data_IF_580237714509
#
_entry.id   IF_580237714509
#
_cell.length_a   1.000
_cell.length_b   1.000
_cell.length_c   1.000
_cell.angle_alpha   90.00
_cell.angle_beta   90.00
_cell.angle_gamma   90.00
#
_symmetry.space_group_name_H-M   'P 1'
#
loop_
_entity.id
_entity.type
_entity.pdbx_description
1 polymer ?
#
# COMPACT_ATOMS: atom_id res chain seq x y z
N UNK A 1 12.80 -29.04 9.82
CA UNK A 1 11.39 -28.90 11.21
C UNK A 1 11.40 -27.40 10.90
N UNK A 2 10.99 -26.52 10.07
CA UNK A 2 10.68 -25.52 10.26
C UNK A 2 9.63 -24.84 10.98
N UNK A 3 10.10 -24.35 11.97
CA UNK A 3 9.07 -23.99 13.18
C UNK A 3 8.24 -22.67 12.24
N UNK A 4 7.15 -22.41 12.48
CA UNK A 4 6.34 -21.54 11.93
C UNK A 4 6.17 -20.62 12.83
N UNK A 5 7.08 -19.26 12.61
CA UNK A 5 7.13 -18.07 13.24
C UNK A 5 5.70 -17.12 13.24
N UNK A 6 4.65 -17.76 14.46
CA UNK A 6 3.33 -17.11 14.40
C UNK A 6 4.01 -15.55 14.59
N UNK A 7 3.99 -14.50 13.81
CA UNK A 7 4.29 -12.93 14.15
C UNK A 7 3.03 -12.20 14.94
N UNK A 8 3.27 -11.48 15.70
CA UNK A 8 1.79 -11.55 16.69
C UNK A 8 1.51 -9.82 15.69
N UNK A 9 2.43 -9.37 14.99
CA UNK A 9 1.51 -8.45 14.25
C UNK A 9 0.93 -8.17 12.76
N UNK A 10 0.60 -9.51 12.65
CA UNK A 10 -0.18 -10.09 11.68
C UNK A 10 -2.13 -10.02 12.23
N UNK A 11 -1.94 -9.48 12.78
CA UNK A 11 -3.68 -8.91 13.23
C UNK A 11 -3.79 -7.37 13.73
N UNK A 12 -2.74 -7.12 13.87
CA UNK A 12 -2.82 -5.29 14.19
C UNK A 12 -3.09 -4.39 13.09
N UNK A 13 -4.12 -4.77 11.76
CA UNK A 13 -4.23 -3.91 10.86
C UNK A 13 -5.47 -3.07 11.34
N UNK A 14 -6.11 -3.32 12.30
CA UNK A 14 -7.42 -2.85 12.87
C UNK A 14 -7.38 -1.56 13.67
N UNK A 15 -5.89 -1.40 14.49
CA UNK A 15 -5.84 -0.59 15.57
C UNK A 15 -5.51 1.11 15.10
N UNK A 16 -4.89 1.18 14.30
CA UNK A 16 -4.33 2.05 13.40
C UNK A 16 -5.48 3.04 12.48
N UNK A 17 -6.78 2.61 12.53
CA UNK A 17 -7.71 3.26 12.06
C UNK A 17 -8.14 4.59 13.07
N UNK A 18 -7.95 4.51 14.31
CA UNK A 18 -8.57 5.51 15.34
C UNK A 18 -7.78 6.36 16.18
N UNK A 19 -6.36 6.67 15.52
CA UNK A 19 -5.82 7.87 16.13
C UNK A 19 -5.49 8.61 15.18
N UNK A 20 -5.90 8.72 14.52
CA UNK A 20 -5.47 9.95 13.32
C UNK A 20 -7.44 10.78 13.55
N UNK A 21 -7.44 11.45 14.46
CA UNK A 21 -8.94 12.58 14.63
C UNK A 21 -9.04 12.95 13.11
N UNK A 22 -10.49 12.59 12.41
CA UNK A 22 -10.80 12.91 11.22
C UNK A 22 -11.02 15.13 11.59
N UNK A 23 -10.04 15.51 11.02
CA UNK A 23 -10.41 16.74 11.18
C UNK A 23 -11.05 17.02 9.88
N UNK A 24 -12.16 17.08 9.91
CA UNK A 24 -13.27 16.80 8.26
C UNK A 24 -13.01 18.90 8.51
N UNK A 25 -12.02 18.66 7.28
CA UNK A 25 -11.95 20.47 6.88
C UNK A 25 -13.14 20.41 6.26
N UNK A 26 -13.99 21.05 6.22
CA UNK A 26 -15.41 21.37 5.30
C UNK A 26 -14.79 21.98 4.07
N UNK A 27 -14.68 21.45 2.57
CA UNK A 27 -14.61 22.68 1.27
C UNK A 27 -14.98 23.47 1.48
N UNK A 28 -14.45 24.70 1.25
CA UNK A 28 -15.47 26.01 1.35
C UNK A 28 -15.93 26.44 -0.03
N UNK A 29 -15.25 26.07 -0.67
CA UNK A 29 -15.76 26.11 -2.16
C UNK A 29 -15.80 24.74 -3.11
N UNK A 30 -16.82 24.86 -4.15
CA UNK A 30 -17.43 24.22 -5.20
C UNK A 30 -16.10 22.99 -5.68
N UNK A 31 -16.40 21.21 -5.19
CA UNK A 31 -14.74 20.84 -5.89
C UNK A 31 -14.67 20.98 -7.62
N UNK A 32 -13.61 21.36 -7.66
CA UNK A 32 -13.45 21.82 -9.16
C UNK A 32 -13.25 20.37 -10.08
N UNK A 33 -13.30 20.36 -11.14
CA UNK A 33 -12.86 18.93 -12.08
C UNK A 33 -11.26 18.08 -11.25
N UNK A 34 -10.65 18.67 -11.03
CA UNK A 34 -9.26 18.83 -10.56
C UNK A 34 -9.47 17.47 -9.50
N UNK A 35 -10.37 17.85 -8.37
CA UNK A 35 -10.84 17.50 -6.77
C UNK A 35 -11.36 16.58 -7.14
N UNK A 36 -12.25 16.25 -8.02
CA UNK A 36 -12.89 15.41 -8.38
C UNK A 36 -12.27 13.78 -8.74
N UNK A 37 -11.34 14.35 -9.83
CA UNK A 37 -10.43 13.85 -10.25
C UNK A 37 -9.83 13.09 -9.17
N UNK A 38 -8.99 13.75 -8.69
CA UNK A 38 -8.25 13.11 -7.49
C UNK A 38 -9.33 12.46 -6.09
N UNK A 39 -10.34 12.91 -6.03
CA UNK A 39 -11.37 12.26 -4.83
C UNK A 39 -11.34 10.67 -5.81
N UNK A 40 -11.42 11.00 -7.12
CA UNK A 40 -12.21 9.21 -7.70
C UNK A 40 -10.58 8.27 -7.41
N UNK A 41 -9.34 8.49 -7.73
CA UNK A 41 -8.05 7.85 -7.70
C UNK A 41 -7.82 7.42 -6.66
N UNK A 42 -8.53 8.55 -5.58
CA UNK A 42 -7.65 7.95 -4.01
C UNK A 42 -8.66 6.81 -3.46
N UNK A 43 -9.90 7.02 -4.19
CA UNK A 43 -10.90 5.90 -4.03
C UNK A 43 -10.78 4.85 -4.46
N UNK A 44 -10.65 4.54 -5.78
CA UNK A 44 -10.29 3.33 -6.65
C UNK A 44 -8.94 2.61 -5.75
N UNK A 45 -7.75 3.86 -5.48
CA UNK A 45 -6.55 2.99 -5.34
C UNK A 45 -6.38 2.56 -3.50
N UNK A 46 -7.46 3.33 -2.87
CA UNK A 46 -7.64 2.61 -1.47
C UNK A 46 -8.36 1.01 -1.47
N UNK A 47 -9.58 1.19 -2.72
CA UNK A 47 -9.97 -0.29 -2.43
C UNK A 47 -9.44 -1.02 -3.08
N UNK A 48 -7.92 -0.95 -4.27
CA UNK A 48 -7.50 -1.74 -4.07
C UNK A 48 -6.00 -2.04 -2.98
N UNK A 49 -5.83 -1.12 -2.25
CA UNK A 49 -4.85 -0.97 -1.37
C UNK A 49 -5.43 -2.13 0.19
N UNK A 50 -6.59 -1.65 0.29
CA UNK A 50 -7.24 -2.28 1.55
C UNK A 50 -7.82 -3.73 1.21
N UNK A 51 -8.34 -3.82 -0.03
CA UNK A 51 -9.38 -5.17 -0.61
C UNK A 51 -8.69 -5.65 -1.10
N UNK A 52 -7.20 -5.98 -1.59
CA UNK A 52 -6.77 -6.24 -2.76
C UNK A 52 -7.16 -6.26 -4.20
N UNK A 53 -6.88 -7.56 -5.38
CA UNK A 53 -7.18 -7.84 -6.36
C UNK A 53 -8.92 -7.62 -6.73
N UNK A 54 -9.50 -6.44 -7.16
CA UNK A 54 -10.30 -6.20 -7.85
C UNK A 54 -11.12 -6.19 -9.16
N UNK A 55 -11.98 -6.84 -9.78
CA UNK A 55 -12.65 -6.56 -10.89
C UNK A 55 -13.40 -5.38 -11.60
N UNK A 56 -12.84 -4.77 -12.66
CA UNK A 56 -13.33 -3.54 -12.77
C UNK A 56 -15.05 -3.01 -12.57
N UNK A 57 -15.89 -4.45 -12.68
CA UNK A 57 -17.28 -4.29 -12.48
C UNK A 57 -17.47 -4.10 -10.50
N UNK A 58 -16.71 -4.79 -10.11
CA UNK A 58 -17.09 -4.85 -8.52
C UNK A 58 -16.66 -3.36 -8.14
N UNK A 59 -15.37 -2.67 -8.96
CA UNK A 59 -14.84 -1.20 -8.59
C UNK A 59 -16.03 -0.51 -9.22
N UNK A 60 -16.77 -0.53 -10.61
CA UNK A 60 -18.13 0.30 -10.77
C UNK A 60 -18.95 0.26 -9.57
N UNK A 61 -19.59 -0.77 -8.68
CA UNK A 61 -20.64 -1.25 -7.77
C UNK A 61 -19.95 -0.58 -6.62
N UNK A 62 -18.80 -0.91 -6.17
CA UNK A 62 -18.59 -0.49 -4.97
C UNK A 62 -18.05 1.54 -5.30
N UNK A 63 -17.85 2.08 -5.88
CA UNK A 63 -17.54 3.18 -5.97
C UNK A 63 -18.69 3.96 -6.39
N UNK A 64 -19.76 3.92 -7.00
CA UNK A 64 -21.19 4.23 -7.56
C UNK A 64 -20.43 4.88 -9.08
N UNK A 65 -19.32 4.85 -9.32
CA UNK A 65 -19.04 5.87 -10.54
C UNK A 65 -19.03 4.82 -11.89
N UNK A 66 -19.23 5.29 -12.90
CA UNK A 66 -19.96 4.91 -14.01
C UNK A 66 -18.93 3.50 -14.99
N UNK A 67 -19.07 3.40 -15.77
CA UNK A 67 -17.64 2.23 -16.11
C UNK A 67 -16.63 3.11 -17.05
N UNK A 68 -17.20 4.27 -17.01
CA UNK A 68 -16.29 4.67 -18.43
C UNK A 68 -15.02 5.58 -17.35
N UNK A 69 -15.45 6.16 -16.46
CA UNK A 69 -14.60 6.87 -15.48
C UNK A 69 -13.83 5.76 -14.34
N UNK A 70 -14.25 4.40 -14.12
CA UNK A 70 -13.50 3.89 -13.34
C UNK A 70 -12.38 3.22 -14.77
N UNK A 71 -12.29 2.87 -15.87
CA UNK A 71 -11.33 2.65 -16.57
C UNK A 71 -10.55 3.42 -16.81
N UNK A 72 -10.90 5.17 -17.28
CA UNK A 72 -10.04 6.09 -17.17
C UNK A 72 -9.44 6.35 -15.62
N UNK A 73 -9.68 5.88 -14.48
CA UNK A 73 -9.50 6.08 -13.22
C UNK A 73 -8.11 5.13 -13.32
N UNK A 74 -8.39 3.70 -13.76
CA UNK A 74 -7.41 2.81 -13.52
C UNK A 74 -6.34 2.88 -14.96
N UNK A 75 -6.48 3.31 -15.80
CA UNK A 75 -5.65 3.75 -16.88
C UNK A 75 -4.61 4.52 -16.29
N UNK A 76 -5.11 5.72 -15.79
CA UNK A 76 -4.14 6.79 -15.09
C UNK A 76 -3.73 5.91 -13.80
N UNK A 77 -3.99 5.23 -12.78
CA UNK A 77 -3.41 5.05 -11.84
C UNK A 77 -2.42 3.40 -12.44
N UNK A 78 -2.91 3.17 -13.42
CA UNK A 78 -1.65 2.16 -13.91
C UNK A 78 -0.59 3.32 -14.99
N UNK A 79 -0.93 4.20 -15.97
CA UNK A 79 -0.18 5.03 -15.95
C UNK A 79 1.54 5.27 -14.98
N UNK A 80 0.49 5.92 -13.60
CA UNK A 80 1.29 6.14 -12.86
C UNK A 80 2.26 4.96 -12.06
N UNK A 81 2.10 3.86 -12.24
CA UNK A 81 2.79 2.95 -11.45
C UNK A 81 1.92 2.40 -10.18
N UNK A 82 0.85 2.71 -9.79
CA UNK A 82 0.13 2.74 -8.69
C UNK A 82 -0.72 1.43 -8.76
N UNK A 83 -0.73 0.93 -9.91
CA UNK A 83 -1.98 -0.33 -10.43
C UNK A 83 -1.37 -0.94 -11.75
N UNK A 84 -1.83 -2.29 -11.58
CA UNK A 84 -1.88 -3.48 -12.85
C UNK A 84 -3.02 -3.87 -13.48
N UNK A 85 -3.24 -4.42 -14.54
CA UNK A 85 -4.11 -4.89 -14.92
C UNK A 85 -3.89 -6.54 -15.51
N UNK A 86 -4.26 -7.40 -14.94
CA UNK A 86 -4.17 -8.58 -15.50
C UNK A 86 -5.74 -9.11 -16.12
N UNK A 87 -5.52 -9.98 -17.12
CA UNK A 87 -7.04 -10.34 -17.86
C UNK A 87 -6.57 -11.69 -17.71
N UNK A 88 -7.71 -12.45 -16.91
CA UNK A 88 -7.38 -13.95 -17.18
C UNK A 88 -7.39 -14.71 -17.64
N UNK A 89 -6.66 -15.70 -18.07
CA UNK A 89 -6.86 -16.56 -18.91
C UNK A 89 -7.92 -17.50 -19.31
N UNK A 90 -8.70 -16.92 -20.58
CA UNK A 90 -10.63 -17.88 -20.68
C UNK A 90 -9.97 -19.47 -20.40
N UNK A 91 -11.13 -19.88 -19.29
CA UNK A 91 -10.70 -21.33 -18.81
C UNK A 91 -12.09 -22.22 -19.79
N UNK A 92 -12.26 -21.42 -20.56
CA UNK A 92 -13.61 -21.79 -21.60
C UNK A 92 -14.91 -21.52 -21.41
N UNK A 93 -14.83 -21.23 -19.73
CA UNK A 93 -16.23 -20.64 -19.66
C UNK A 93 -16.67 -19.92 -19.99
N UNK A 94 -18.31 -19.80 -20.55
CA UNK A 94 -19.00 -18.36 -21.23
C UNK A 94 -18.96 -17.69 -20.67
N UNK A 95 -18.50 -16.33 -21.81
CA UNK A 95 -18.13 -15.04 -20.90
C UNK A 95 -16.61 -14.59 -21.44
N UNK A 96 -16.56 -13.02 -21.54
CA UNK A 96 -15.06 -12.59 -21.97
C UNK A 96 -14.76 -12.50 -20.35
N UNK A 97 -13.70 -13.00 -19.95
CA UNK A 97 -12.87 -13.02 -18.74
C UNK A 97 -13.09 -11.40 -18.41
N UNK A 98 -13.52 -11.04 -17.24
CA UNK A 98 -13.13 -9.28 -17.16
C UNK A 98 -12.13 -9.20 -16.42
N UNK A 99 -11.34 -8.40 -16.65
CA UNK A 99 -9.57 -7.71 -16.17
C UNK A 99 -9.90 -7.31 -14.58
N UNK A 100 -8.49 -8.28 -14.21
CA UNK A 100 -8.47 -7.84 -13.06
C UNK A 100 -7.37 -6.77 -12.46
N UNK A 101 -8.12 -5.62 -11.84
CA UNK A 101 -7.48 -4.68 -11.07
C UNK A 101 -6.39 -5.00 -9.95
N UNK A 102 -4.92 -4.97 -9.73
CA UNK A 102 -4.50 -4.73 -8.60
C UNK A 102 -3.71 -3.45 -7.85
N UNK A 103 -3.61 -3.41 -6.94
CA UNK A 103 -2.58 -2.44 -6.40
C UNK A 103 -1.53 -2.76 -6.94
N UNK A 104 -0.10 -2.14 -7.23
CA UNK A 104 1.63 -2.29 -7.34
C UNK A 104 1.97 -2.29 -6.62
N UNK A 105 2.40 -3.39 -6.14
CA UNK A 105 3.80 -3.40 -5.20
C UNK A 105 4.88 -2.66 -5.04
N UNK A 106 5.07 -2.85 -6.45
CA UNK A 106 6.31 -2.47 -6.54
C UNK A 106 6.76 -0.63 -6.78
N UNK A 107 5.46 -0.44 -7.14
CA UNK A 107 5.37 0.62 -7.80
C UNK A 107 5.71 2.16 -6.51
N UNK A 108 4.98 1.63 -5.31
CA UNK A 108 5.55 2.72 -4.27
C UNK A 108 5.68 2.14 -3.15
N UNK A 109 6.45 2.31 -1.98
CA UNK A 109 6.66 1.58 -1.16
C UNK A 109 6.67 2.73 0.35
N UNK A 110 6.24 2.06 1.24
CA UNK A 110 6.42 3.04 3.01
C UNK A 110 7.76 1.87 3.62
N UNK A 111 8.32 2.50 4.25
CA UNK A 111 9.09 1.91 5.62
C UNK A 111 8.41 2.20 6.60
N UNK A 112 8.60 0.77 7.09
CA UNK A 112 7.96 0.67 8.28
C UNK A 112 9.15 0.80 9.61
N UNK A 113 9.19 1.20 10.44
CA UNK A 113 10.19 1.02 12.08
C UNK A 113 9.55 0.65 13.17
N UNK A 114 9.84 -0.26 13.75
CA UNK A 114 9.87 -0.98 14.93
C UNK A 114 10.82 -0.69 15.48
N UNK A 115 10.92 0.12 17.11
CA UNK A 115 11.55 0.61 17.84
C UNK A 115 11.31 -0.35 19.50
N UNK A 116 11.99 -1.59 19.77
CA UNK A 116 11.92 -2.07 21.14
C UNK A 116 12.98 -1.97 21.81
N UNK A 117 12.39 -2.44 23.64
CA UNK A 117 13.96 -1.76 24.09
C UNK A 117 15.27 -2.51 23.83
N UNK A 118 15.15 -3.58 23.06
CA UNK A 118 16.62 -4.12 22.71
C UNK A 118 17.09 -4.46 21.24
N UNK A 119 16.34 -4.25 20.64
CA UNK A 119 16.19 -4.38 19.18
C UNK A 119 15.47 -2.91 18.12
N UNK A 120 16.00 -3.08 16.99
CA UNK A 120 15.48 -2.02 16.55
C UNK A 120 14.77 -3.26 14.84
N UNK A 121 13.52 -2.88 14.32
CA UNK A 121 13.52 -3.69 12.65
C UNK A 121 12.67 -2.72 11.75
N UNK A 122 13.27 -2.75 10.13
CA UNK A 122 12.62 -2.05 9.00
C UNK A 122 11.99 -3.19 8.23
N UNK A 123 11.26 -2.30 8.19
CA UNK A 123 10.11 -3.24 7.10
C UNK A 123 9.65 -2.60 5.80
N UNK A 124 10.40 -3.15 4.44
CA UNK A 124 9.39 -2.37 3.56
C UNK A 124 8.38 -2.48 3.09
N UNK A 125 7.49 -2.13 2.76
CA UNK A 125 6.13 -2.62 2.73
C UNK A 125 5.42 -1.89 0.96
N UNK A 126 5.07 -2.84 0.29
CA UNK A 126 4.16 -2.04 -0.47
C UNK A 126 2.95 -1.93 -0.83
N UNK A 127 2.30 -1.00 -1.63
CA UNK A 127 0.61 -0.90 -1.83
C UNK A 127 -0.02 -2.32 -2.00
N UNK A 128 -1.08 -2.23 -1.09
CA UNK A 128 -1.87 -3.66 -1.25
C UNK A 128 -0.68 -4.20 -0.25
N UNK A 129 -0.16 -3.89 0.95
CA UNK A 129 0.62 -4.54 1.73
C UNK A 129 1.43 -5.49 1.56
N UNK A 130 1.91 -5.70 0.54
CA UNK A 130 3.19 -6.60 0.49
C UNK A 130 4.16 -6.60 1.18
N UNK A 131 4.72 -6.89 1.74
CA UNK A 131 6.38 -7.34 2.49
C UNK A 131 6.88 -7.61 1.58
N UNK A 132 7.90 -6.41 1.07
CA UNK A 132 9.20 -6.85 0.18
C UNK A 132 10.46 -7.45 1.01
N UNK A 133 10.42 -6.67 1.80
CA UNK A 133 11.83 -7.01 2.81
C UNK A 133 11.59 -6.69 3.94
N UNK A 134 12.57 -7.59 5.41
CA UNK A 134 12.38 -7.01 6.63
C UNK A 134 14.12 -7.47 7.06
N UNK A 135 14.56 -6.29 7.95
CA UNK A 135 15.88 -6.33 8.71
C UNK A 135 15.86 -5.80 10.05
N UNK A 136 16.60 -6.73 10.86
CA UNK A 136 17.31 -5.91 12.25
C UNK A 136 18.21 -5.30 11.68
N UNK A 137 17.58 -3.90 12.44
CA UNK A 137 19.16 -2.77 12.84
C UNK A 137 19.63 -3.63 13.91
N UNK A 138 21.27 -3.73 13.76
CA UNK A 138 22.04 -4.10 14.60
C UNK A 138 22.49 -3.03 15.21
N UNK A 139 21.23 -2.33 16.09
CA UNK A 139 21.58 -1.51 17.66
C UNK A 139 20.34 -2.04 18.34
N UNK A 140 21.14 -1.64 19.72
CA UNK A 140 20.55 -2.44 21.11
C UNK A 140 20.09 -1.00 21.32
N UNK A 141 18.69 -0.14 21.56
CA UNK A 141 18.04 1.60 21.79
C UNK A 141 18.29 1.53 23.03
N UNK A 142 17.81 0.79 23.86
CA UNK A 142 18.44 0.93 25.43
C UNK A 142 20.04 1.34 25.89
N UNK A 143 20.69 0.75 25.13
CA UNK A 143 22.12 0.90 25.52
C UNK A 143 22.72 2.12 24.64
N UNK A 144 22.29 1.94 23.24
CA UNK A 144 22.81 3.36 22.54
C UNK A 144 21.93 5.07 22.93
N UNK A 145 21.18 4.53 22.94
CA UNK A 145 20.02 5.55 23.37
C UNK A 145 19.57 6.29 22.30
N UNK A 146 18.84 7.50 21.79
CA UNK A 146 18.12 7.98 21.00
C UNK A 146 18.67 8.45 19.65
N UNK A 147 19.71 9.52 19.77
CA UNK A 147 20.19 9.75 18.72
C UNK A 147 21.12 8.44 18.12
N UNK A 148 22.26 7.55 18.67
CA UNK A 148 22.41 6.31 17.59
C UNK A 148 21.33 5.74 17.40
N UNK A 149 20.82 5.27 18.19
CA UNK A 149 19.59 4.24 17.63
C UNK A 149 18.62 5.01 16.30
N UNK A 150 18.49 6.26 16.45
CA UNK A 150 17.97 7.05 14.86
C UNK A 150 19.51 6.97 13.73
N UNK A 151 20.44 7.02 14.03
CA UNK A 151 21.52 6.95 13.23
C UNK A 151 21.68 5.46 12.48
N UNK A 152 21.55 4.69 13.27
CA UNK A 152 21.91 3.63 12.83
C UNK A 152 20.27 2.95 11.83
N UNK A 153 18.94 3.27 12.46
CA UNK A 153 17.84 3.19 11.72
C UNK A 153 17.76 3.94 10.33
N UNK A 154 18.38 5.19 9.93
CA UNK A 154 18.64 5.84 9.06
C UNK A 154 19.32 5.33 8.15
N UNK A 155 20.91 5.12 8.31
CA UNK A 155 21.19 4.29 7.67
C UNK A 155 21.13 2.87 7.09
N UNK A 156 20.48 1.96 8.02
CA UNK A 156 20.07 0.43 7.38
C UNK A 156 18.84 1.05 6.39
N UNK A 157 18.07 1.99 6.55
CA UNK A 157 16.72 2.22 5.48
C UNK A 157 17.47 2.57 4.20
N UNK A 158 18.53 3.63 4.09
CA UNK A 158 19.20 3.77 3.13
C UNK A 158 20.05 2.35 2.28
N UNK A 159 20.36 1.50 3.12
CA UNK A 159 20.83 0.31 2.41
C UNK A 159 19.69 -0.84 2.33
N UNK A 160 18.90 -0.73 2.63
CA UNK A 160 17.08 -1.52 2.57
C UNK A 160 16.69 -1.00 0.87
N UNK A 161 16.82 0.48 0.90
CA UNK A 161 15.98 0.98 -0.48
C UNK A 161 17.00 0.99 -1.66
N UNK A 162 18.56 0.95 -0.91
CA UNK A 162 19.13 0.99 -2.81
C UNK A 162 19.41 -0.56 -2.91
N UNK A 163 18.60 -1.21 -2.55
CA UNK A 163 18.76 -2.76 -3.36
C UNK A 163 17.41 -3.02 -4.24
N UNK A 164 16.62 -1.94 -4.69
CA UNK A 164 15.37 -1.77 -5.56
C UNK A 164 15.83 -1.85 -6.94
N UNK A 165 15.37 -2.43 -7.71
CA UNK A 165 15.72 -1.77 -9.38
C UNK A 165 14.63 -0.43 -9.50
N UNK A 166 15.05 0.52 -9.73
CA UNK A 166 14.90 1.93 -10.15
C UNK A 166 13.43 1.94 -11.04
N UNK A 167 11.85 1.77 -10.73
CA UNK A 167 11.29 2.33 -12.02
C UNK A 167 10.93 2.80 -12.75
#
# INVERSE_FOLDING_TARGET
>A
MIESLDSPWATSGAVLHNMLGSTTIAPTSTPTTTDLRRTNLSAVLRLLHEGGPQRRADLTDTTGLNRSTVLSVVDELSELGLATETTPVSDGTRGRPSAVVSANSDGVVAIGVEVAVDRARIAVIGLGGAMHRSIDVDVNPAKAGPSETARAIGEASVGVLAGRPTV
#
